data_IF_218327341700
#
_entry.id   IF_218327341700
#
_cell.length_a   1.000
_cell.length_b   1.000
_cell.length_c   1.000
_cell.angle_alpha   90.00
_cell.angle_beta   90.00
_cell.angle_gamma   90.00
#
_symmetry.space_group_name_H-M   'P 1'
#
loop_
_entity.id
_entity.type
_entity.pdbx_description
1 polymer ?
#
# COMPACT_ATOMS: atom_id res chain seq x y z
N UNK A 1 -1.39 -12.40 -24.03
CA UNK A 1 -1.72 -12.37 -22.11
C UNK A 1 -1.86 -11.63 -21.23
N UNK A 2 -2.52 -10.62 -21.15
CA UNK A 2 -1.97 -10.21 -19.99
C UNK A 2 -1.40 -10.60 -18.56
N UNK A 3 -0.71 -10.82 -18.22
CA UNK A 3 -0.59 -11.04 -16.52
C UNK A 3 -1.03 -10.67 -15.84
N UNK A 4 -2.08 -11.27 -15.00
CA UNK A 4 -2.96 -10.13 -13.73
C UNK A 4 -1.72 -10.11 -13.11
N UNK A 5 -0.57 -8.72 -13.16
CA UNK A 5 0.33 -8.40 -12.09
C UNK A 5 -0.62 -7.71 -11.20
N UNK A 6 -0.44 -8.04 -9.58
CA UNK A 6 -0.43 -7.77 -8.54
C UNK A 6 0.25 -7.81 -7.53
N UNK A 7 0.28 -6.43 -6.51
CA UNK A 7 1.04 -6.00 -5.46
C UNK A 7 0.49 -6.94 -4.39
N UNK A 8 1.24 -7.31 -3.12
CA UNK A 8 0.59 -8.04 -2.09
C UNK A 8 0.58 -6.98 -1.17
N UNK A 9 -0.45 -6.90 -0.61
CA UNK A 9 -0.47 -5.24 0.77
C UNK A 9 -1.06 -6.23 1.97
N UNK A 10 0.07 -6.34 3.09
CA UNK A 10 0.29 -7.10 4.22
C UNK A 10 -0.15 -6.18 5.11
N UNK A 11 -1.60 -6.01 5.68
CA UNK A 11 -2.03 -5.58 6.83
C UNK A 11 -2.31 -6.22 8.13
N UNK A 12 -1.77 -5.55 9.15
CA UNK A 12 -1.33 -6.32 10.26
C UNK A 12 -2.07 -4.90 11.56
N UNK A 13 -3.11 -5.48 12.17
CA UNK A 13 -3.95 -4.74 13.78
C UNK A 13 -4.77 -5.12 14.03
N UNK A 14 -5.69 -4.40 14.97
CA UNK A 14 -6.16 -5.41 16.26
C UNK A 14 -7.89 -5.18 15.67
N UNK A 15 -8.44 -6.33 16.22
CA UNK A 15 -10.12 -6.79 15.80
C UNK A 15 -10.90 -6.89 16.87
N UNK A 16 -11.72 -6.65 17.21
CA UNK A 16 -12.80 -6.79 18.43
C UNK A 16 -14.02 -7.68 17.81
N UNK A 17 -13.96 -9.03 18.39
CA UNK A 17 -15.22 -9.79 18.07
C UNK A 17 -16.26 -9.99 19.57
N UNK A 18 -17.56 -9.54 19.06
CA UNK A 18 -18.09 -9.78 20.58
C UNK A 18 -19.04 -11.37 20.40
N UNK A 19 -19.03 -11.75 21.30
CA UNK A 19 -20.08 -13.07 21.31
C UNK A 19 -21.46 -12.85 22.62
N UNK A 20 -22.34 -12.72 22.18
CA UNK A 20 -23.80 -12.45 23.22
C UNK A 20 -24.07 -13.91 23.34
N UNK A 21 -24.06 -13.99 25.14
CA UNK A 21 -25.14 -15.53 25.55
C UNK A 21 -26.81 -14.96 26.21
N UNK A 22 -27.81 -15.25 25.56
CA UNK A 22 -28.30 -15.02 26.71
C UNK A 22 -28.92 -15.87 26.60
N UNK A 23 -29.78 -15.68 28.48
CA UNK A 23 -30.01 -16.85 29.40
C UNK A 23 -31.27 -16.23 29.95
N UNK A 24 -31.76 -17.61 30.73
CA UNK A 24 -33.35 -17.21 31.24
C UNK A 24 -32.75 -15.83 32.34
N UNK A 25 -31.68 -15.61 32.97
CA UNK A 25 -32.04 -14.61 33.78
C UNK A 25 -30.90 -13.71 33.47
N UNK A 26 -30.20 -13.15 32.87
CA UNK A 26 -29.36 -12.80 32.08
C UNK A 26 -28.74 -12.24 30.60
N UNK A 27 -28.40 -11.22 30.59
CA UNK A 27 -28.03 -11.09 28.98
C UNK A 27 -26.25 -10.48 29.32
N UNK A 28 -25.21 -11.49 28.66
CA UNK A 28 -23.91 -11.72 28.16
C UNK A 28 -23.23 -11.45 27.38
N UNK A 29 -22.58 -9.93 27.34
CA UNK A 29 -21.92 -9.72 26.19
C UNK A 29 -20.15 -10.13 26.91
N UNK A 30 -19.40 -10.96 25.95
CA UNK A 30 -18.40 -11.48 25.91
C UNK A 30 -17.46 -10.58 24.81
N UNK A 31 -16.78 -9.64 25.07
CA UNK A 31 -15.52 -8.52 23.61
C UNK A 31 -14.28 -9.00 24.05
N UNK A 32 -13.61 -9.91 22.66
CA UNK A 32 -12.14 -10.50 22.68
C UNK A 32 -11.84 -9.35 21.39
N UNK A 33 -10.48 -8.87 21.94
CA UNK A 33 -9.46 -8.44 21.09
C UNK A 33 -8.46 -9.48 20.90
N UNK A 34 -8.26 -9.34 19.58
CA UNK A 34 -6.93 -9.79 19.15
C UNK A 34 -6.11 -9.44 18.05
N UNK A 35 -5.07 -9.51 17.90
CA UNK A 35 -4.39 -9.34 16.59
C UNK A 35 -4.48 -9.98 14.97
N UNK A 36 -5.09 -9.69 14.00
CA UNK A 36 -5.18 -10.47 12.62
C UNK A 36 -3.72 -9.95 11.91
N UNK A 37 -3.26 -10.72 10.63
CA UNK A 37 -2.66 -10.35 9.79
C UNK A 37 -3.41 -10.56 8.62
N UNK A 38 -3.69 -10.17 7.41
CA UNK A 38 -4.39 -10.21 6.37
C UNK A 38 -3.15 -9.80 4.90
N UNK A 39 -3.29 -10.64 4.34
CA UNK A 39 -2.72 -10.38 3.01
C UNK A 39 -3.79 -10.17 1.49
N UNK A 40 -3.93 -8.83 1.09
CA UNK A 40 -4.79 -8.88 0.08
C UNK A 40 -3.80 -8.32 -0.87
N UNK A 41 -4.55 -8.70 -1.85
CA UNK A 41 -4.19 -8.27 -3.39
C UNK A 41 -4.55 -7.28 -3.88
N UNK A 42 -3.45 -6.44 -4.52
CA UNK A 42 -3.87 -5.30 -5.01
C UNK A 42 -3.53 -5.01 -6.64
N UNK A 43 -4.45 -5.51 -7.31
CA UNK A 43 -4.64 -4.76 -9.29
C UNK A 43 -4.42 -3.76 -9.70
N UNK A 44 -4.26 -3.61 -10.47
CA UNK A 44 -4.30 -2.20 -11.17
C UNK A 44 -5.79 -1.38 -10.95
N UNK A 45 -6.82 -2.04 -10.70
CA UNK A 45 -8.55 -2.05 -10.52
C UNK A 45 -8.84 -1.38 -9.13
N UNK A 46 -7.99 -2.30 -8.41
CA UNK A 46 -8.54 -2.26 -6.61
C UNK A 46 -7.68 -0.62 -6.42
N UNK A 47 -6.32 -0.77 -6.98
CA UNK A 47 -5.73 0.36 -7.20
C UNK A 47 -5.78 1.86 -7.28
N UNK A 48 -6.89 1.99 -8.36
CA UNK A 48 -6.99 2.68 -8.99
C UNK A 48 -8.50 3.66 -8.46
N UNK A 49 -9.59 2.02 -8.06
CA UNK A 49 -10.53 3.02 -6.88
C UNK A 49 -11.00 1.55 -6.79
N UNK A 50 -11.10 1.20 -5.29
CA UNK A 50 -11.54 0.16 -4.73
C UNK A 50 -12.03 0.91 -3.08
N UNK A 51 -12.41 -0.27 -1.94
CA UNK A 51 -13.00 -0.24 -0.64
C UNK A 51 -11.61 0.13 0.36
N UNK A 52 -10.04 0.01 -0.53
CA UNK A 52 -8.64 -0.01 0.07
C UNK A 52 -7.97 1.11 -0.41
N UNK A 53 -8.15 1.31 -1.90
CA UNK A 53 -7.24 2.76 -2.37
C UNK A 53 -7.72 3.12 -3.06
N UNK A 54 -7.20 4.28 -3.44
CA UNK A 54 -7.72 5.65 -4.67
C UNK A 54 -6.47 5.70 -5.45
N UNK A 55 -6.74 6.15 -6.65
CA UNK A 55 -5.82 7.03 -7.90
C UNK A 55 -6.20 8.05 -8.08
N UNK A 56 -5.25 8.84 -7.42
CA UNK A 56 -5.37 10.54 -7.56
C UNK A 56 -4.45 10.32 -8.78
N UNK A 57 -4.48 12.02 -9.29
CA UNK A 57 -3.95 12.63 -11.01
C UNK A 57 -2.41 13.20 -10.00
N UNK A 58 -2.40 12.92 -8.63
CA UNK A 58 -0.95 13.25 -7.45
C UNK A 58 -0.32 12.03 -6.65
N UNK A 59 -0.62 10.81 -7.31
CA UNK A 59 -0.61 9.89 -6.50
C UNK A 59 -1.57 8.67 -5.47
N UNK A 60 -1.28 7.85 -5.76
CA UNK A 60 -2.70 6.66 -4.78
C UNK A 60 -2.77 7.05 -3.00
N UNK A 61 -3.47 6.84 -2.60
CA UNK A 61 -4.10 7.06 -1.07
C UNK A 61 -4.64 5.22 -1.00
N UNK A 62 -3.79 4.74 0.23
CA UNK A 62 -4.56 3.72 1.12
C UNK A 62 -4.36 4.33 2.38
N UNK A 63 -5.79 4.10 2.77
CA UNK A 63 -5.69 4.62 4.72
C UNK A 63 -5.68 3.56 5.13
N UNK A 64 -5.00 3.65 6.21
CA UNK A 64 -5.16 1.94 7.29
C UNK A 64 -6.52 2.04 7.89
N UNK A 65 -7.54 3.12 7.91
CA UNK A 65 -8.77 2.55 8.19
C UNK A 65 -9.33 2.10 6.99
N UNK A 66 -9.76 2.75 6.03
CA UNK A 66 -10.32 1.97 5.18
C UNK A 66 -9.49 0.36 4.87
N UNK A 67 -8.51 0.31 4.92
CA UNK A 67 -7.58 -1.59 5.06
C UNK A 67 -8.40 -2.01 6.45
N UNK A 68 -8.26 -1.58 7.68
CA UNK A 68 -8.82 -1.84 9.29
C UNK A 68 -10.21 -2.25 8.46
N UNK A 69 -11.24 -1.60 8.17
CA UNK A 69 -12.55 -1.67 7.89
C UNK A 69 -12.66 -2.91 7.26
N UNK A 70 -11.89 -3.18 5.80
CA UNK A 70 -12.44 -4.44 4.86
C UNK A 70 -12.21 -5.48 5.47
N UNK A 71 -10.59 -5.49 6.18
CA UNK A 71 -10.28 -6.73 6.82
C UNK A 71 -11.06 -7.17 7.96
N UNK A 72 -11.99 -5.98 8.16
CA UNK A 72 -12.78 -6.41 9.86
C UNK A 72 -14.17 -6.64 9.45
N UNK A 73 -14.84 -6.72 7.98
CA UNK A 73 -15.82 -6.67 7.42
C UNK A 73 -15.67 -7.72 6.91
N UNK A 74 -14.75 -8.76 6.14
CA UNK A 74 -14.38 -9.89 5.80
C UNK A 74 -14.80 -10.72 7.21
N UNK A 75 -14.00 -10.77 8.00
CA UNK A 75 -14.31 -11.19 9.18
C UNK A 75 -15.71 -11.03 10.01
N UNK A 76 -16.20 -10.39 9.74
CA UNK A 76 -17.88 -10.19 10.65
C UNK A 76 -17.18 -9.56 11.61
N UNK A 77 -16.09 -8.15 12.11
CA UNK A 77 -15.98 -8.15 13.75
C UNK A 77 -15.52 -6.48 13.72
N UNK A 78 -15.12 -5.55 14.53
CA UNK A 78 -15.12 -4.47 14.51
C UNK A 78 -13.93 -4.20 14.64
N UNK A 79 -12.80 -3.53 13.51
CA UNK A 79 -11.86 -2.83 13.84
C UNK A 79 -11.17 -2.04 15.12
N UNK A 80 -9.93 -2.19 15.53
CA UNK A 80 -9.80 -1.67 17.03
C UNK A 80 -8.50 -0.50 16.47
N UNK A 81 -8.63 0.33 16.70
CA UNK A 81 -7.32 1.10 16.54
C UNK A 81 -7.28 1.85 14.95
N UNK A 82 -8.06 1.78 14.25
CA UNK A 82 -7.59 1.87 12.71
C UNK A 82 -6.36 2.81 12.53
N UNK A 83 -5.94 3.50 13.16
CA UNK A 83 -5.27 4.61 12.93
C UNK A 83 -3.51 3.85 13.28
N UNK A 84 -3.40 2.89 13.87
CA UNK A 84 -1.85 1.84 14.45
C UNK A 84 -1.51 0.85 13.49
N UNK A 85 -3.05 0.52 12.31
CA UNK A 85 -2.52 -0.86 11.76
C UNK A 85 -1.08 -0.44 11.03
N UNK A 86 -0.76 -1.90 10.58
CA UNK A 86 0.68 -1.50 9.97
C UNK A 86 -0.07 -2.16 8.65
N UNK A 87 0.72 -1.57 7.85
CA UNK A 87 0.86 -1.49 6.10
C UNK A 87 1.78 -1.28 5.40
N UNK A 88 1.81 -2.47 4.59
CA UNK A 88 3.10 -3.10 3.64
C UNK A 88 3.19 -3.29 2.57
N UNK A 89 3.55 -3.04 0.93
CA UNK A 89 3.28 -3.03 -0.07
C UNK A 89 4.73 -3.77 -0.33
N UNK A 90 4.42 -4.83 -1.20
CA UNK A 90 5.24 -5.61 -1.53
C UNK A 90 5.07 -6.26 -2.93
N UNK A 91 5.69 -6.46 -3.92
CA UNK A 91 5.85 -6.86 -5.22
C UNK A 91 7.40 -6.74 -5.88
N UNK A 92 7.06 -8.00 -6.83
CA UNK A 92 8.47 -7.69 -8.32
C UNK A 92 8.14 -6.69 -9.15
N UNK A 93 9.50 -5.98 -9.15
CA UNK A 93 9.56 -4.80 -10.15
C UNK A 93 8.50 -4.53 -11.11
N UNK A 94 8.62 -5.39 -11.73
CA UNK A 94 8.06 -5.46 -13.14
C UNK A 94 6.24 -5.43 -12.74
N UNK A 95 5.65 -6.13 -11.61
CA UNK A 95 4.49 -5.67 -10.79
C UNK A 95 4.47 -4.26 -10.65
N UNK A 96 5.05 -3.80 -10.01
CA UNK A 96 5.09 -2.34 -9.70
C UNK A 96 4.93 -1.18 -10.29
N UNK A 97 5.81 -1.76 -11.90
CA UNK A 97 5.33 -0.77 -13.28
C UNK A 97 4.14 -1.29 -13.82
N UNK A 98 3.50 -2.35 -13.87
CA UNK A 98 2.24 -2.46 -14.89
C UNK A 98 0.78 -1.99 -13.52
N UNK A 99 1.41 -2.44 -12.55
CA UNK A 99 -0.46 -2.02 -11.56
C UNK A 99 -0.28 -0.34 -11.38
N UNK A 100 0.81 0.30 -11.43
CA UNK A 100 0.75 1.29 -11.32
C UNK A 100 0.13 2.37 -12.47
N UNK A 101 1.18 2.15 -13.80
CA UNK A 101 0.92 2.01 -15.21
C UNK A 101 -1.27 2.01 -15.28
N UNK A 102 -1.43 0.60 -15.47
CA UNK A 102 -2.48 0.35 -15.17
C UNK A 102 -3.78 1.33 -14.17
N UNK A 103 -3.39 1.32 -13.28
CA UNK A 103 -4.19 2.64 -12.59
C UNK A 103 -4.32 3.53 -12.57
N UNK A 104 -3.30 3.98 -13.44
CA UNK A 104 -2.86 5.58 -13.99
C UNK A 104 -3.37 5.56 -15.75
N UNK A 105 -3.78 4.89 -15.95
CA UNK A 105 -4.19 4.76 -17.44
C UNK A 105 -5.78 4.72 -17.41
N UNK A 106 -6.63 4.27 -16.39
CA UNK A 106 -7.99 4.03 -16.02
C UNK A 106 -7.97 5.70 -15.94
N UNK A 107 -7.14 6.14 -15.13
CA UNK A 107 -7.65 7.99 -14.70
C UNK A 107 -7.29 8.69 -15.71
N UNK A 108 -6.45 8.64 -16.67
CA UNK A 108 -5.87 9.56 -17.60
C UNK A 108 -6.37 9.04 -18.93
N UNK A 109 -6.75 9.97 -20.17
CA UNK A 109 -7.16 9.44 -21.02
C UNK A 109 -6.31 9.64 -22.41
N UNK A 110 -4.89 9.81 -21.80
CA UNK A 110 -3.80 10.20 -22.85
C UNK A 110 -2.09 9.46 -22.40
N UNK A 111 -1.82 8.51 -23.02
CA UNK A 111 -0.71 8.18 -22.50
C UNK A 111 0.79 8.58 -21.68
N UNK A 112 0.76 9.61 -22.11
CA UNK A 112 2.01 10.54 -21.44
C UNK A 112 1.14 11.04 -20.27
N UNK A 113 0.40 11.74 -20.34
CA UNK A 113 -0.58 11.94 -18.62
C UNK A 113 -0.53 10.68 -17.67
N UNK A 114 -0.67 9.29 -18.19
CA UNK A 114 -0.38 8.42 -17.23
C UNK A 114 0.28 8.18 -17.27
N UNK A 115 1.58 7.97 -17.31
CA UNK A 115 2.89 7.38 -17.53
C UNK A 115 3.63 8.74 -16.27
N UNK A 116 3.12 10.18 -16.33
CA UNK A 116 3.33 11.41 -14.89
C UNK A 116 2.34 10.51 -13.98
N UNK A 117 0.81 10.28 -14.06
CA UNK A 117 0.35 9.72 -13.19
C UNK A 117 0.77 8.71 -12.24
N UNK A 118 1.30 7.62 -13.09
CA UNK A 118 1.80 6.12 -12.83
C UNK A 118 3.02 6.74 -11.87
N UNK A 119 4.19 7.23 -12.54
CA UNK A 119 5.37 7.88 -11.12
C UNK A 119 4.85 8.33 -9.77
N UNK A 120 3.77 9.74 -10.05
CA UNK A 120 3.35 9.95 -8.40
C UNK A 120 2.20 8.94 -8.09
N UNK A 121 1.73 8.01 -8.54
CA UNK A 121 1.21 6.78 -7.62
C UNK A 121 2.70 6.17 -6.93
N UNK A 122 3.37 5.72 -7.79
CA UNK A 122 4.58 4.95 -7.13
C UNK A 122 5.86 5.69 -6.06
N UNK A 123 5.61 6.50 -6.33
CA UNK A 123 6.24 8.05 -4.94
C UNK A 123 5.45 7.73 -4.05
N UNK A 124 3.99 7.99 -4.30
CA UNK A 124 3.30 8.12 -3.03
C UNK A 124 3.23 6.29 -2.12
N UNK A 125 3.49 5.89 -2.85
CA UNK A 125 3.30 3.93 -2.20
C UNK A 125 4.80 3.72 -1.96
N UNK A 126 5.96 4.32 -2.15
CA UNK A 126 7.39 4.36 -1.72
C UNK A 126 6.94 4.96 -0.38
N UNK A 127 6.45 6.24 -0.21
CA UNK A 127 6.65 7.13 1.35
C UNK A 127 6.05 6.34 2.48
N UNK A 128 4.77 6.14 1.95
CA UNK A 128 3.88 5.12 2.97
C UNK A 128 3.83 3.87 2.92
N UNK A 129 3.84 3.09 2.26
CA UNK A 129 3.84 2.05 1.98
C UNK A 129 5.16 0.84 1.64
N UNK A 130 6.21 1.22 1.37
CA UNK A 130 6.92 0.01 0.63
C UNK A 130 8.10 -0.41 1.27
N UNK A 131 8.61 -1.34 1.42
CA UNK A 131 9.55 -1.08 2.23
C UNK A 131 11.08 -1.61 1.71
N UNK A 132 11.15 -1.39 0.14
CA UNK A 132 12.17 -1.42 -0.87
C UNK A 132 11.51 -0.30 -1.69
N UNK A 133 13.61 -0.10 -2.13
CA UNK A 133 13.48 1.02 -3.26
C UNK A 133 12.50 0.57 -4.89
N UNK A 134 11.89 -0.56 -5.03
CA UNK A 134 11.34 -1.19 -5.89
C UNK A 134 10.48 -0.03 -6.58
N UNK A 135 9.72 0.84 -5.90
CA UNK A 135 8.54 1.54 -6.45
C UNK A 135 9.28 2.61 -6.60
N UNK A 136 10.48 3.55 -6.53
CA UNK A 136 11.76 4.24 -7.27
C UNK A 136 12.05 3.34 -8.35
N UNK A 137 12.50 2.21 -8.24
CA UNK A 137 13.22 1.74 -9.77
C UNK A 137 12.01 1.62 -10.92
N UNK A 138 11.11 1.56 -10.50
CA UNK A 138 10.04 1.21 -11.25
C UNK A 138 9.27 2.57 -12.14
N UNK A 139 9.40 3.46 -11.48
CA UNK A 139 9.29 4.89 -11.21
C UNK A 139 10.58 5.09 -12.68
N UNK A 140 11.68 5.36 -12.18
CA UNK A 140 12.95 5.33 -13.21
C UNK A 140 12.32 4.44 -14.91
N UNK A 141 12.04 3.78 -14.69
CA UNK A 141 11.89 2.45 -15.83
C UNK A 141 11.03 2.90 -16.68
N UNK A 142 9.43 3.64 -15.82
CA UNK A 142 8.82 4.41 -17.04
C UNK A 142 9.06 5.64 -17.27
N UNK A 143 10.10 6.79 -16.59
CA UNK A 143 10.50 7.74 -16.83
C UNK A 143 11.59 7.54 -18.14
N UNK A 144 11.94 6.69 -18.46
CA UNK A 144 12.81 6.46 -19.62
C UNK A 144 12.60 5.62 -20.90
N UNK A 145 11.22 4.97 -20.15
CA UNK A 145 9.95 4.44 -21.62
C UNK A 145 9.47 5.58 -22.19
N UNK A 146 8.87 6.49 -21.42
CA UNK A 146 7.86 7.49 -21.76
C UNK A 146 8.49 8.50 -21.99
N UNK A 147 9.44 8.90 -21.61
CA UNK A 147 10.44 9.77 -22.08
C UNK A 147 10.06 10.91 -20.57
N UNK A 148 9.17 11.10 -19.88
CA UNK A 148 8.50 12.11 -18.88
C UNK A 148 9.60 13.22 -18.72
N UNK A 149 10.73 12.84 -18.21
CA UNK A 149 11.98 13.47 -17.88
C UNK A 149 12.41 14.47 -16.37
N UNK A 150 11.68 12.89 -15.47
CA UNK A 150 11.71 13.11 -14.41
C UNK A 150 13.33 12.44 -14.05
N UNK A 151 13.80 11.69 -14.39
CA UNK A 151 15.02 10.99 -14.55
C UNK A 151 16.07 11.33 -13.14
N UNK A 152 16.37 13.04 -12.77
CA UNK A 152 17.15 13.63 -12.08
C UNK A 152 16.44 13.51 -10.46
N UNK A 153 15.40 13.87 -10.39
CA UNK A 153 14.66 13.66 -9.32
C UNK A 153 14.29 12.69 -8.85
N UNK A 154 13.91 11.48 -9.32
CA UNK A 154 13.89 10.10 -9.16
C UNK A 154 15.75 9.55 -8.67
N UNK A 155 16.40 9.82 -9.18
CA UNK A 155 17.49 9.81 -8.58
C UNK A 155 17.98 9.93 -7.89
N UNK A 156 17.84 11.34 -7.28
CA UNK A 156 17.82 12.08 -6.10
C UNK A 156 16.93 11.94 -4.99
N UNK A 157 15.50 10.70 -5.37
CA UNK A 157 15.00 10.07 -4.43
C UNK A 157 15.65 9.15 -4.24
N UNK A 158 16.26 8.23 -4.69
CA UNK A 158 16.94 6.98 -4.57
C UNK A 158 18.53 7.26 -3.57
N UNK A 159 18.85 8.21 -4.05
CA UNK A 159 20.12 8.36 -3.31
C UNK A 159 20.00 9.26 -1.69
N UNK A 160 18.51 9.92 -1.56
CA UNK A 160 18.08 10.41 -0.10
C UNK A 160 17.74 8.92 0.69
N UNK A 161 16.89 8.11 -0.25
CA UNK A 161 16.59 6.80 0.70
C UNK A 161 17.81 5.89 1.13
N UNK A 162 19.08 5.40 0.21
CA UNK A 162 20.18 5.03 0.25
C UNK A 162 21.16 5.43 1.44
N UNK A 163 20.79 6.89 1.26
CA UNK A 163 21.31 7.50 2.62
C UNK A 163 20.69 7.20 3.76
N UNK A 164 19.53 7.48 4.29
CA UNK A 164 18.93 6.61 5.28
C UNK A 164 18.87 5.39 6.16
N UNK A 165 18.69 4.80 5.10
CA UNK A 165 19.25 3.02 5.33
C UNK A 165 20.46 3.05 5.38
N UNK A 166 21.51 3.71 5.20
CA UNK A 166 22.79 3.52 5.15
C UNK A 166 23.02 3.97 7.34
N UNK A 167 22.52 5.27 7.28
CA UNK A 167 22.32 6.18 8.89
C UNK A 167 21.56 5.02 9.94
N UNK A 168 20.74 4.24 9.46
CA UNK A 168 20.28 3.40 10.21
C UNK A 168 20.74 2.15 10.31
N UNK A 169 21.57 2.09 9.51
CA UNK A 169 21.99 0.36 9.39
C UNK A 169 23.68 1.13 10.49
N UNK A 170 24.13 1.56 10.16
CA UNK A 170 25.55 2.35 11.12
C UNK A 170 24.83 2.72 13.00
N UNK A 171 23.71 3.41 13.27
CA UNK A 171 22.89 3.47 14.42
C UNK A 171 22.97 2.44 15.22
N UNK A 172 23.01 1.17 14.87
CA UNK A 172 22.07 -0.88 15.22
C UNK A 172 24.24 -1.10 15.93
N UNK A 173 25.20 -0.97 14.70
CA UNK A 173 26.35 -1.05 15.34
C UNK A 173 27.03 -0.20 16.64
N UNK A 174 26.55 1.04 16.81
CA UNK A 174 26.99 1.97 18.32
C UNK A 174 26.61 1.17 19.49
N UNK A 175 25.84 0.37 19.88
CA UNK A 175 25.36 -0.35 20.85
C UNK A 175 25.58 -1.65 20.95
N UNK A 176 26.27 -2.60 21.13
CA UNK A 176 26.94 -3.76 21.15
C UNK A 176 28.22 -3.22 21.80
#
# INVERSE_FOLDING_TARGET
MADDAELTLTATGQIRSDTTADTDSMHITESTVREVSAEIALDADRLCNSDIATTHKQGSMITRRDVANAVADELDVEPVETDDWELTLAGPLDDWQRVALGAADKKRMTESKSAATAIDVLLSLHEDHAETDRPILAAINIDETFDVGRRDELLGELESVGNVLQAKTEGVNADV
#
